data_IF_673712834022
#
_entry.id   IF_673712834022
#
_cell.length_a   1.000
_cell.length_b   1.000
_cell.length_c   1.000
_cell.angle_alpha   90.00
_cell.angle_beta   90.00
_cell.angle_gamma   90.00
#
_symmetry.space_group_name_H-M   'P 1'
#
loop_
_entity.id
_entity.type
_entity.pdbx_description
1 polymer ?
#
# COMPACT_ATOMS: atom_id res chain seq x y z
N UNK A 1 4.69 5.06 -21.11
CA UNK A 1 3.68 4.89 -19.88
C UNK A 1 2.92 3.69 -20.73
N UNK A 2 2.75 2.27 -20.14
CA UNK A 2 2.65 1.28 -20.59
C UNK A 2 0.85 0.74 -20.26
N UNK A 3 0.14 -0.06 -20.79
CA UNK A 3 -1.22 -0.42 -20.59
C UNK A 3 -0.98 -1.11 -18.87
N UNK A 4 -0.16 -1.52 -18.50
CA UNK A 4 0.25 -2.70 -17.24
C UNK A 4 0.15 -1.20 -16.54
N UNK A 5 1.17 -0.55 -16.51
CA UNK A 5 1.37 0.55 -15.08
C UNK A 5 -0.09 1.48 -15.02
N UNK A 6 -0.61 2.11 -16.15
CA UNK A 6 -2.21 2.71 -16.28
C UNK A 6 -3.14 2.02 -15.13
N UNK A 7 -2.87 0.42 -15.84
CA UNK A 7 -4.08 -0.25 -14.99
C UNK A 7 -3.46 -0.36 -13.74
N UNK A 8 -2.86 -0.52 -13.16
CA UNK A 8 -1.93 -0.59 -11.89
C UNK A 8 -2.35 0.62 -11.23
N UNK A 9 -1.90 2.09 -11.94
CA UNK A 9 -2.33 3.31 -11.06
C UNK A 9 -3.77 3.27 -10.76
N UNK A 10 -4.60 2.75 -11.56
CA UNK A 10 -5.76 3.05 -11.60
C UNK A 10 -6.48 2.11 -10.59
N UNK A 11 -6.18 0.93 -10.26
CA UNK A 11 -6.43 -0.21 -9.33
C UNK A 11 -5.98 0.41 -7.97
N UNK A 12 -5.01 0.99 -7.70
CA UNK A 12 -4.19 1.70 -6.37
C UNK A 12 -5.21 2.62 -6.24
N UNK A 13 -5.88 3.50 -7.16
CA UNK A 13 -6.65 4.81 -6.94
C UNK A 13 -8.46 4.20 -6.42
N UNK A 14 -8.07 2.80 -6.97
CA UNK A 14 -9.56 2.48 -6.65
C UNK A 14 -9.78 1.98 -5.19
N UNK A 15 -8.71 1.03 -4.84
CA UNK A 15 -7.93 0.65 -3.47
C UNK A 15 -8.85 1.98 -2.56
N UNK A 16 -8.08 3.11 -2.74
CA UNK A 16 -7.97 4.07 -1.90
C UNK A 16 -9.21 4.83 -1.62
N UNK A 17 -9.87 5.18 -3.40
CA UNK A 17 -11.88 5.47 -2.86
C UNK A 17 -12.36 4.49 -2.40
N UNK A 18 -12.37 3.42 -2.43
CA UNK A 18 -12.84 2.00 -1.56
C UNK A 18 -12.55 2.43 -0.08
N UNK A 19 -11.54 2.32 0.24
CA UNK A 19 -11.09 3.02 1.32
C UNK A 19 -11.85 4.01 1.90
N UNK A 20 -11.83 5.39 1.67
CA UNK A 20 -12.38 6.87 1.86
C UNK A 20 -14.08 6.24 1.61
N UNK A 21 -14.80 5.81 0.77
CA UNK A 21 -16.18 5.40 0.66
C UNK A 21 -16.22 4.80 2.33
N UNK A 22 -15.71 4.06 2.10
CA UNK A 22 -16.01 2.90 3.43
C UNK A 22 -16.24 3.76 4.39
N UNK A 23 -14.85 4.07 4.76
CA UNK A 23 -14.97 5.26 5.91
C UNK A 23 -15.72 6.38 6.62
N UNK A 24 -16.28 7.24 4.92
CA UNK A 24 -17.58 7.94 5.01
C UNK A 24 -18.97 7.65 5.10
N UNK A 25 -18.75 6.67 4.40
CA UNK A 25 -20.36 5.58 4.40
C UNK A 25 -20.75 5.42 6.06
N UNK A 26 -19.73 4.37 6.40
CA UNK A 26 -20.29 3.64 7.52
C UNK A 26 -19.80 4.83 8.82
N UNK A 27 -19.05 5.96 8.75
CA UNK A 27 -18.56 6.35 9.39
C UNK A 27 -17.54 5.64 10.99
N UNK A 28 -16.45 4.72 9.84
CA UNK A 28 -16.63 3.56 10.86
C UNK A 28 -15.05 2.98 10.34
N UNK A 29 -13.77 2.78 11.05
CA UNK A 29 -12.53 2.27 10.60
C UNK A 29 -12.50 1.36 10.86
N UNK A 30 -13.77 0.60 11.91
CA UNK A 30 -12.90 -1.00 12.62
C UNK A 30 -12.60 -2.08 11.19
N UNK A 31 -12.01 -2.99 11.27
CA UNK A 31 -11.01 -3.98 10.31
C UNK A 31 -10.22 -2.97 10.02
N UNK A 32 -9.86 -1.73 10.08
CA UNK A 32 -8.50 -1.10 9.52
C UNK A 32 -7.58 -0.64 10.09
N UNK A 33 -6.46 -1.02 10.01
CA UNK A 33 -5.35 -0.84 10.85
C UNK A 33 -4.46 0.80 9.89
N UNK A 34 -4.29 1.70 11.74
CA UNK A 34 -4.32 3.00 10.91
C UNK A 34 -2.91 3.17 10.86
N UNK A 35 -1.95 1.67 11.65
CA UNK A 35 -0.59 2.00 11.39
C UNK A 35 0.08 1.88 9.85
N UNK A 36 -0.80 0.82 9.17
CA UNK A 36 -0.71 0.53 7.62
C UNK A 36 -1.22 2.14 7.05
N UNK A 37 -1.94 2.83 7.44
CA UNK A 37 -2.16 3.85 6.69
C UNK A 37 -1.39 5.05 6.75
N UNK A 38 -0.72 4.79 8.14
CA UNK A 38 0.34 6.25 8.36
C UNK A 38 1.79 5.52 7.51
N UNK A 39 2.22 4.18 7.43
CA UNK A 39 3.16 4.12 6.83
C UNK A 39 2.61 4.35 5.09
N UNK A 40 1.84 4.04 4.37
CA UNK A 40 1.30 4.30 3.31
C UNK A 40 1.29 5.88 3.40
N UNK A 41 1.46 6.95 3.97
CA UNK A 41 1.49 8.42 3.88
C UNK A 41 2.93 8.61 3.73
N UNK A 42 3.45 8.14 4.57
CA UNK A 42 4.97 8.13 4.93
C UNK A 42 5.67 7.65 3.60
N UNK A 43 5.05 6.21 2.92
CA UNK A 43 5.73 5.93 1.36
C UNK A 43 5.45 6.86 0.34
N UNK A 44 4.43 8.07 0.67
CA UNK A 44 3.92 8.47 -0.75
C UNK A 44 4.87 9.78 -0.82
N UNK A 45 4.97 10.42 0.78
CA UNK A 45 5.72 11.73 0.89
C UNK A 45 7.35 11.52 0.74
N UNK A 46 7.63 10.12 1.04
CA UNK A 46 9.36 10.33 0.47
C UNK A 46 9.44 9.35 -0.99
N UNK A 47 8.23 9.37 -1.14
CA UNK A 47 8.60 8.70 -3.13
C UNK A 47 8.38 9.89 -4.03
N UNK A 48 7.40 10.83 -3.46
CA UNK A 48 7.54 12.19 -4.21
C UNK A 48 7.42 13.22 -3.95
N UNK A 49 8.93 13.31 -3.68
CA UNK A 49 9.61 14.50 -3.13
C UNK A 49 10.13 15.41 -4.44
N UNK A 50 9.61 14.71 -5.44
CA UNK A 50 10.38 14.93 -6.93
C UNK A 50 9.22 16.15 -7.27
N UNK A 51 7.89 15.99 -6.65
CA UNK A 51 7.07 16.62 -7.27
C UNK A 51 6.92 18.06 -7.50
N UNK A 52 8.20 18.50 -6.56
CA UNK A 52 8.36 20.13 -7.04
C UNK A 52 9.74 20.30 -7.70
N UNK A 53 10.91 19.54 -7.81
CA UNK A 53 11.68 19.36 -8.91
C UNK A 53 11.52 18.77 -10.31
N UNK A 54 10.72 17.79 -10.36
CA UNK A 54 10.44 17.50 -11.88
C UNK A 54 9.12 17.77 -12.42
N UNK A 55 8.98 18.12 -13.43
CA UNK A 55 7.39 18.08 -14.18
C UNK A 55 7.71 16.99 -15.36
N UNK A 56 7.02 15.84 -15.50
CA UNK A 56 6.99 14.46 -16.44
C UNK A 56 5.88 15.12 -17.27
N UNK A 57 4.68 15.44 -16.39
CA UNK A 57 3.26 15.03 -17.38
C UNK A 57 2.59 15.71 -16.43
N UNK A 58 1.29 16.51 -16.93
CA UNK A 58 -0.14 16.91 -15.92
C UNK A 58 -0.32 15.79 -14.93
N UNK A 59 -0.56 14.17 -16.01
CA UNK A 59 -1.16 13.11 -15.25
C UNK A 59 -0.42 12.57 -14.00
N UNK A 60 0.76 12.74 -14.63
CA UNK A 60 1.59 12.25 -13.36
C UNK A 60 2.24 13.26 -12.05
N UNK A 61 1.59 14.47 -12.10
CA UNK A 61 1.66 15.51 -10.55
C UNK A 61 0.25 15.42 -9.92
N UNK A 62 -0.74 15.21 -11.15
CA UNK A 62 -2.04 15.21 -10.41
C UNK A 62 -2.70 13.90 -9.77
N UNK A 63 -1.85 13.02 -9.95
CA UNK A 63 -2.02 11.54 -9.71
C UNK A 63 -0.98 11.25 -7.96
N UNK A 64 0.36 11.86 -8.42
CA UNK A 64 1.18 12.53 -7.00
C UNK A 64 0.34 12.61 -5.93
N UNK A 65 -0.19 14.20 -6.23
CA UNK A 65 -1.01 15.16 -5.60
C UNK A 65 -2.30 14.32 -4.88
N UNK A 66 -2.73 13.49 -5.82
CA UNK A 66 -4.30 12.77 -4.85
C UNK A 66 -3.56 11.62 -4.35
N UNK A 67 -2.41 10.95 -4.47
CA UNK A 67 -1.83 9.89 -3.17
C UNK A 67 -1.72 10.22 -2.21
N UNK A 68 -1.13 11.51 -2.28
CA UNK A 68 -0.85 12.50 -1.09
C UNK A 68 -1.91 12.83 -0.31
N UNK A 69 -2.53 13.47 -0.92
CA UNK A 69 -3.92 14.56 -0.49
C UNK A 69 -5.05 13.14 0.55
N UNK A 70 -4.97 12.09 -0.13
CA UNK A 70 -6.10 11.30 -0.31
C UNK A 70 -5.34 10.35 1.31
N UNK A 71 -3.78 9.79 1.00
CA UNK A 71 -3.48 9.41 2.07
C UNK A 71 -3.47 10.10 3.66
N UNK A 72 -2.79 10.95 3.18
CA UNK A 72 -2.91 12.29 4.84
C UNK A 72 -4.47 12.71 5.19
N UNK A 73 -5.29 12.04 4.35
CA UNK A 73 -7.00 12.56 4.53
C UNK A 73 -7.46 11.41 5.19
N UNK A 74 -6.92 10.16 4.76
CA UNK A 74 -7.23 8.85 5.47
C UNK A 74 -6.42 8.82 6.96
N UNK A 75 -5.45 9.15 7.13
CA UNK A 75 -4.71 8.97 8.23
C UNK A 75 -5.96 10.39 9.34
N UNK A 76 -5.91 11.22 8.84
CA UNK A 76 -6.50 12.41 9.69
C UNK A 76 -8.06 12.07 9.43
N UNK A 77 -8.92 11.57 9.36
CA UNK A 77 -9.96 10.85 9.52
C UNK A 77 -10.01 9.84 10.53
N UNK A 78 -9.09 9.04 10.78
CA UNK A 78 -8.74 8.52 11.93
C UNK A 78 -8.15 8.73 12.83
N UNK A 79 -7.49 9.66 12.88
CA UNK A 79 -6.93 10.13 14.09
C UNK A 79 -7.79 11.66 14.89
N UNK A 80 -8.55 12.20 14.07
CA UNK A 80 -9.21 13.19 14.00
C UNK A 80 -10.79 13.23 14.68
N UNK A 81 -11.38 12.52 13.72
CA UNK A 81 -12.79 13.09 13.18
C UNK A 81 -13.01 11.48 14.60
N UNK A 82 -14.51 12.51 15.07
CA UNK A 82 -15.00 11.58 16.41
C UNK A 82 -15.23 10.39 16.34
N UNK A 83 -16.39 10.19 15.30
CA UNK A 83 -17.06 8.81 14.79
C UNK A 83 -16.24 7.72 14.20
N UNK A 84 -14.97 8.10 13.55
CA UNK A 84 -14.33 7.37 13.69
C UNK A 84 -13.29 6.57 14.10
N UNK A 85 -12.67 7.73 14.81
CA UNK A 85 -11.72 7.63 15.89
C UNK A 85 -12.14 6.31 17.26
N UNK A 86 -13.41 6.38 17.14
CA UNK A 86 -14.27 5.95 18.63
C UNK A 86 -14.30 4.02 18.04
N UNK A 87 -14.30 3.99 16.59
CA UNK A 87 -13.73 2.69 16.01
C UNK A 87 -12.77 2.00 16.11
N UNK A 88 -11.88 2.47 16.74
CA UNK A 88 -10.60 1.97 15.94
C UNK A 88 -10.11 1.30 17.01
N UNK A 89 -9.86 0.04 16.59
CA UNK A 89 -9.57 -1.08 17.42
C UNK A 89 -7.89 -1.32 17.84
N UNK A 90 -7.83 -0.67 18.87
CA UNK A 90 -6.30 0.17 18.92
C UNK A 90 -5.52 -1.26 20.11
N UNK A 91 -6.47 -1.95 20.37
CA UNK A 91 -5.83 -3.81 20.96
C UNK A 91 -5.54 -4.47 19.83
N UNK A 92 -6.52 -4.48 18.96
CA UNK A 92 -5.87 -5.52 18.28
C UNK A 92 -4.91 -4.94 16.60
N UNK A 93 -4.91 -3.96 17.03
CA UNK A 93 -3.38 -3.01 16.01
C UNK A 93 -2.32 -3.34 17.25
N UNK A 94 -1.84 -3.98 17.76
CA UNK A 94 -0.59 -3.92 18.48
C UNK A 94 0.93 -3.87 17.91
N UNK A 95 1.11 -3.97 16.14
CA UNK A 95 1.88 -3.75 15.67
C UNK A 95 2.84 -2.68 16.13
N UNK A 96 4.00 -2.81 15.52
CA UNK A 96 5.44 -1.62 16.17
C UNK A 96 5.92 -1.51 14.90
N UNK A 97 5.18 -0.62 14.22
CA UNK A 97 5.51 -0.06 13.11
C UNK A 97 6.97 0.44 12.71
N UNK A 98 7.06 1.18 13.90
CA UNK A 98 8.24 2.07 14.07
C UNK A 98 9.41 1.20 13.49
N UNK A 99 9.53 0.04 13.77
CA UNK A 99 10.53 -0.92 12.93
C UNK A 99 10.83 -1.33 11.86
N UNK A 100 9.81 -1.28 11.05
CA UNK A 100 9.61 -1.41 10.01
C UNK A 100 10.25 -0.20 9.38
N UNK A 101 9.84 1.69 10.03
CA UNK A 101 10.58 2.56 9.52
C UNK A 101 12.00 2.68 9.28
N UNK A 102 12.30 2.07 10.66
CA UNK A 102 13.67 2.30 11.19
C UNK A 102 14.91 1.27 10.24
N UNK A 103 13.89 0.05 9.87
CA UNK A 103 14.81 -1.00 9.73
C UNK A 103 15.15 -0.68 7.69
N UNK A 104 13.48 -0.51 7.18
CA UNK A 104 13.46 0.18 5.64
C UNK A 104 14.64 1.34 5.48
N UNK A 105 14.67 2.31 6.30
CA UNK A 105 15.63 3.44 6.18
C UNK A 105 16.81 3.00 6.37
N UNK A 106 17.50 2.32 7.02
CA UNK A 106 18.57 1.88 7.29
C UNK A 106 18.85 0.79 6.02
N UNK A 107 18.47 0.42 5.51
CA UNK A 107 18.41 -0.55 4.50
C UNK A 107 18.59 0.29 3.02
N UNK A 108 17.67 1.35 3.03
CA UNK A 108 17.88 2.41 1.90
C UNK A 108 19.41 3.10 1.51
N UNK A 109 19.60 3.03 2.98
CA UNK A 109 21.00 3.85 3.38
C UNK A 109 22.09 2.53 3.02
N UNK A 110 22.01 1.56 3.25
CA UNK A 110 22.61 0.27 2.74
C UNK A 110 22.93 -0.09 1.60
N UNK A 111 21.23 -0.36 0.70
CA UNK A 111 21.35 -0.54 -0.61
C UNK A 111 20.39 0.79 -1.45
N UNK A 112 21.73 1.31 -1.95
CA UNK A 112 20.42 1.94 -2.90
C UNK A 112 21.16 1.91 -4.18
N UNK A 113 20.08 2.65 -5.52
CA UNK A 113 21.43 2.80 -6.71
C UNK A 113 22.51 4.16 -6.96
N UNK A 114 22.20 4.85 -6.12
CA UNK A 114 22.71 6.33 -6.24
C UNK A 114 23.09 6.95 -5.04
N UNK A 115 24.30 7.58 -4.26
CA UNK A 115 24.05 7.83 -3.11
C UNK A 115 23.36 10.09 -2.97
N UNK A 116 22.18 9.89 -3.26
CA UNK A 116 21.66 11.02 -3.30
C UNK A 116 20.17 11.31 -2.58
N UNK A 117 20.11 12.65 -2.30
CA UNK A 117 19.13 12.65 -1.47
C UNK A 117 17.87 12.03 -1.80
N UNK A 118 17.28 12.23 -2.99
CA UNK A 118 16.33 11.60 -4.30
C UNK A 118 16.20 9.66 -3.75
N UNK A 119 17.26 9.76 -4.48
CA UNK A 119 17.27 8.03 -4.63
C UNK A 119 17.18 7.68 -3.40
N UNK A 120 17.73 8.14 -2.23
CA UNK A 120 18.18 7.47 -1.11
C UNK A 120 16.47 7.60 -0.43
N UNK A 121 16.18 8.35 -0.32
CA UNK A 121 14.00 8.27 -0.11
C UNK A 121 13.60 7.90 -1.28
N UNK A 122 13.53 8.00 -2.33
CA UNK A 122 12.79 7.01 -3.72
C UNK A 122 13.05 5.29 -3.24
N UNK A 123 14.31 4.52 -2.86
CA UNK A 123 14.53 3.39 -2.42
C UNK A 123 14.08 3.00 -0.52
N UNK A 124 14.24 3.82 0.44
CA UNK A 124 13.30 3.85 1.41
C UNK A 124 11.96 3.76 0.61
N UNK A 125 11.17 4.12 0.13
CA UNK A 125 9.64 4.32 -0.05
C UNK A 125 9.19 2.96 -0.56
N UNK A 126 10.54 2.60 -1.63
CA UNK A 126 9.83 1.33 -2.19
C UNK A 126 10.40 -0.38 -1.45
N UNK A 127 11.06 0.31 -0.30
CA UNK A 127 11.16 -1.05 0.73
C UNK A 127 10.31 -1.04 1.56
N UNK A 128 9.73 -0.07 2.55
CA UNK A 128 8.71 0.63 3.04
C UNK A 128 6.91 0.09 2.32
N UNK A 129 6.93 0.78 1.41
CA UNK A 129 6.09 -0.20 0.72
C UNK A 129 5.58 -1.28 0.40
N UNK A 130 6.83 -2.11 0.65
CA UNK A 130 7.22 -3.85 0.67
C UNK A 130 5.90 -4.69 1.73
N UNK A 131 6.47 -3.79 2.75
CA UNK A 131 6.28 -3.77 4.43
C UNK A 131 4.97 -3.69 4.78
N UNK A 132 4.75 -2.32 4.57
CA UNK A 132 3.65 -1.38 4.87
C UNK A 132 2.29 -2.16 5.01
N UNK A 133 1.63 -3.02 4.80
CA UNK A 133 1.06 -3.77 4.70
C UNK A 133 0.63 -4.66 6.01
N UNK A 134 1.71 -5.16 6.39
CA UNK A 134 1.85 -6.02 7.49
C UNK A 134 0.62 -5.96 8.38
N UNK A 135 0.55 -4.47 9.37
CA UNK A 135 0.33 -4.24 10.53
C UNK A 135 -1.62 -4.47 9.81
N UNK A 136 -2.05 -4.42 8.78
CA UNK A 136 -3.32 -4.38 8.60
C UNK A 136 -3.51 -6.17 8.58
N UNK A 137 -2.76 -6.85 7.55
CA UNK A 137 -2.67 -8.60 7.87
C UNK A 137 -2.83 -9.09 9.25
N UNK A 138 -1.73 -8.52 10.42
CA UNK A 138 -1.86 -9.20 11.29
C UNK A 138 -3.26 -8.52 12.46
N UNK A 139 -3.61 -7.52 12.16
CA UNK A 139 -5.21 -6.68 12.47
C UNK A 139 -6.22 -8.05 12.09
N UNK A 140 -6.48 -8.18 10.64
CA UNK A 140 -7.23 -8.99 10.03
C UNK A 140 -7.06 -10.32 11.08
N UNK A 141 -6.03 -11.39 11.06
CA UNK A 141 -5.89 -12.49 11.71
C UNK A 141 -6.43 -12.21 13.56
N UNK A 142 -5.93 -11.26 13.42
CA UNK A 142 -6.60 -11.44 15.29
C UNK A 142 -8.26 -10.60 15.34
N UNK A 143 -8.80 -9.96 14.19
CA UNK A 143 -9.59 -9.70 14.19
C UNK A 143 -10.84 -10.96 13.73
N UNK A 144 -10.59 -11.91 13.07
CA UNK A 144 -10.93 -13.01 12.56
C UNK A 144 -12.15 -13.19 12.01
N UNK A 145 -12.86 -11.71 11.77
CA UNK A 145 -14.00 -11.47 10.91
C UNK A 145 -13.55 -10.21 10.29
N UNK A 146 -13.36 -10.31 8.82
CA UNK A 146 -12.89 -9.11 8.04
C UNK A 146 -14.41 -8.53 7.00
N UNK A 147 -14.57 -7.59 7.37
CA UNK A 147 -16.08 -6.77 6.31
C UNK A 147 -15.45 -7.01 4.91
N UNK A 148 -16.31 -7.04 4.30
CA UNK A 148 -16.51 -7.86 2.42
C UNK A 148 -15.58 -6.05 2.06
N UNK A 149 -16.13 -4.78 2.76
CA UNK A 149 -15.36 -3.68 1.95
C UNK A 149 -14.29 -3.83 2.33
N UNK A 150 -13.24 -4.53 3.68
CA UNK A 150 -11.79 -4.11 3.76
C UNK A 150 -11.63 -5.62 3.15
N UNK A 151 -12.14 -6.15 2.77
CA UNK A 151 -11.39 -7.13 1.71
C UNK A 151 -11.32 -7.27 0.66
N UNK A 152 -12.40 -6.06 -0.01
CA UNK A 152 -11.89 -5.58 -1.25
C UNK A 152 -11.04 -4.84 -1.68
N UNK A 153 -10.76 -3.57 -0.16
CA UNK A 153 -9.74 -2.86 -0.34
C UNK A 153 -8.60 -3.69 -0.36
N UNK A 154 -8.38 -4.55 0.47
CA UNK A 154 -7.34 -5.41 0.35
C UNK A 154 -6.93 -6.21 -1.03
N UNK A 155 -7.87 -6.33 -1.50
CA UNK A 155 -7.66 -7.46 -2.71
C UNK A 155 -7.32 -6.23 -3.86
N UNK A 156 -8.06 -4.84 -4.03
CA UNK A 156 -7.22 -3.83 -4.94
C UNK A 156 -6.03 -3.71 -4.45
N UNK A 157 -5.97 -3.26 -3.30
CA UNK A 157 -4.34 -3.16 -2.67
C UNK A 157 -3.24 -4.35 -3.62
N UNK A 158 -3.45 -5.55 -3.44
CA UNK A 158 -2.70 -7.02 -3.90
C UNK A 158 -2.69 -6.23 -5.73
N UNK A 159 -3.65 -6.39 -5.82
CA UNK A 159 -4.41 -6.83 -7.66
C UNK A 159 -3.47 -5.42 -8.38
N UNK A 160 -3.40 -4.10 -7.85
CA UNK A 160 -2.20 -3.19 -8.48
C UNK A 160 -1.00 -3.51 -8.50
N UNK A 161 -0.50 -4.33 -7.31
CA UNK A 161 0.87 -5.33 -7.11
C UNK A 161 1.24 -6.03 -8.14
N UNK A 162 0.04 -6.64 -8.75
CA UNK A 162 0.47 -7.75 -9.83
C UNK A 162 0.16 -7.52 -11.29
N UNK A 163 -0.25 -5.93 -11.64
CA UNK A 163 -0.45 -5.32 -12.95
C UNK A 163 1.25 -4.78 -12.51
N UNK A 164 1.83 -4.23 -11.77
CA UNK A 164 3.09 -3.75 -11.22
C UNK A 164 3.83 -4.52 -11.80
N UNK A 165 3.91 -5.99 -11.77
CA UNK A 165 4.50 -6.96 -11.41
C UNK A 165 4.82 -7.09 -13.19
N UNK A 166 3.42 -7.30 -13.80
CA UNK A 166 3.50 -7.74 -15.69
C UNK A 166 4.02 -6.20 -15.74
N UNK A 167 3.83 -5.08 -15.51
CA UNK A 167 4.32 -3.97 -15.86
C UNK A 167 6.44 -4.02 -15.94
N UNK A 168 6.96 -4.67 -14.90
CA UNK A 168 8.21 -4.78 -14.87
C UNK A 168 8.80 -5.87 -15.60
N UNK A 169 7.94 -7.06 -16.07
CA UNK A 169 8.34 -8.22 -17.12
C UNK A 169 8.09 -7.80 -18.89
N UNK A 170 7.05 -6.92 -18.96
CA UNK A 170 7.15 -6.24 -19.94
C UNK A 170 7.93 -5.37 -20.15
N UNK A 171 8.76 -4.18 -19.49
CA UNK A 171 9.46 -3.20 -19.64
C UNK A 171 10.74 -4.02 -19.59
N UNK A 172 11.05 -5.50 -19.03
CA UNK A 172 12.28 -6.21 -18.98
C UNK A 172 12.60 -6.97 -20.49
N UNK A 173 11.03 -6.95 -21.12
CA UNK A 173 11.11 -8.02 -22.27
C UNK A 173 11.45 -6.53 -23.61
N UNK A 174 11.11 -5.15 -23.24
CA UNK A 174 10.80 -4.07 -24.50
C UNK A 174 11.51 -3.15 -24.38
N UNK A 175 12.74 -3.01 -23.35
CA UNK A 175 13.65 -1.82 -22.66
C UNK A 175 14.94 -2.54 -22.78
N UNK A 176 16.02 -2.58 -23.49
CA UNK A 176 17.45 -3.47 -23.53
C UNK A 176 17.98 -3.06 -22.30
N UNK A 177 17.69 -2.16 -21.11
CA UNK A 177 18.68 -1.18 -20.51
C UNK A 177 17.72 -1.37 -18.83
N UNK A 178 16.73 -1.79 -18.64
CA UNK A 178 15.89 -1.99 -17.60
C UNK A 178 16.78 -2.57 -15.98
N UNK A 179 17.19 -1.92 -15.36
CA UNK A 179 17.59 -2.27 -14.57
C UNK A 179 17.10 -2.00 -12.93
N UNK A 180 16.08 -2.18 -13.14
CA UNK A 180 15.59 -1.93 -11.74
C UNK A 180 14.92 -2.80 -10.44
N UNK A 181 16.08 -3.63 -10.29
CA UNK A 181 16.40 -4.59 -9.55
C UNK A 181 15.69 -4.03 -7.91
N UNK A 182 15.45 -3.21 -7.54
CA UNK A 182 14.95 -2.72 -6.07
C UNK A 182 13.66 -2.78 -5.62
N UNK A 183 12.98 -2.75 -7.13
CA UNK A 183 11.53 -2.55 -7.12
C UNK A 183 10.66 -4.06 -7.47
N UNK A 184 11.56 -4.78 -8.32
CA UNK A 184 11.65 -6.07 -8.42
C UNK A 184 11.78 -6.71 -7.28
N UNK A 185 12.90 -7.29 -6.72
CA UNK A 185 13.32 -7.68 -5.23
C UNK A 185 11.58 -7.21 -4.78
N UNK A 186 11.94 -5.79 -3.95
CA UNK A 186 10.71 -5.17 -2.98
C UNK A 186 9.59 -6.03 -3.51
N UNK A 187 8.96 -6.06 -5.15
CA UNK A 187 7.82 -6.72 -5.55
C UNK A 187 7.53 -7.88 -4.82
N UNK A 188 8.31 -8.87 -5.24
CA UNK A 188 8.52 -9.85 -4.88
C UNK A 188 7.96 -10.30 -3.37
N UNK A 189 8.80 -9.58 -2.75
CA UNK A 189 8.65 -9.45 -1.25
C UNK A 189 7.02 -9.61 -0.69
N UNK A 190 6.89 -8.36 -1.70
CA UNK A 190 5.19 -7.62 -1.19
C UNK A 190 3.77 -8.80 -1.45
N UNK A 191 4.07 -9.14 -2.63
CA UNK A 191 3.08 -9.86 -3.36
C UNK A 191 3.21 -11.57 -2.60
N UNK A 192 4.33 -11.69 -2.23
CA UNK A 192 4.58 -13.04 -0.89
C UNK A 192 3.88 -12.50 0.03
N UNK A 193 3.82 -11.63 0.76
CA UNK A 193 3.15 -11.33 1.82
C UNK A 193 1.43 -11.00 1.48
N UNK A 194 0.91 -11.03 0.61
CA UNK A 194 -0.03 -10.91 0.46
C UNK A 194 -0.56 -12.11 -0.26
N UNK A 195 -0.04 -13.17 -0.32
CA UNK A 195 0.07 -14.80 -0.85
C UNK A 195 -1.44 -15.44 0.09
N UNK A 196 -0.48 -15.41 1.47
CA UNK A 196 -1.71 -16.56 2.31
C UNK A 196 -2.79 -15.65 2.21
N UNK A 197 -2.99 -13.83 2.46
CA UNK A 197 -4.39 -13.41 2.34
C UNK A 197 -5.59 -13.46 1.51
N UNK A 198 -4.99 -13.81 -0.06
CA UNK A 198 -4.99 -13.86 -1.37
C UNK A 198 -5.85 -15.30 -1.51
N UNK A 199 -5.25 -16.63 -0.49
CA UNK A 199 -5.35 -17.66 -0.83
C UNK A 199 -6.81 -17.99 -0.20
N UNK A 200 -6.87 -17.26 1.20
CA UNK A 200 -8.26 -17.52 2.16
C UNK A 200 -9.58 -16.28 1.09
N UNK A 201 -9.26 -15.40 0.98
CA UNK A 201 -10.09 -14.42 -0.33
C UNK A 201 -10.64 -15.28 -0.87
N UNK A 202 -9.77 -16.07 -2.06
CA UNK A 202 -10.52 -16.92 -2.79
C UNK A 202 -11.45 -17.66 -2.70
N UNK A 203 -10.88 -18.56 -1.39
CA UNK A 203 -11.64 -19.59 -0.91
C UNK A 203 -13.15 -18.90 -0.28
N UNK A 204 -12.80 -18.26 0.40
CA UNK A 204 -14.37 -17.07 1.14
C UNK A 204 -15.35 -17.12 -0.22
N UNK A 205 -14.53 -16.59 -1.09
CA UNK A 205 -15.38 -15.53 -2.14
C UNK A 205 -15.95 -17.21 -2.84
N UNK A 206 -14.88 -18.29 -3.40
CA UNK A 206 -15.72 -19.24 -4.24
C UNK A 206 -16.66 -19.89 -3.17
N UNK A 207 -17.02 -19.80 -2.42
CA UNK A 207 -17.61 -20.33 -1.13
C UNK A 207 -19.09 -19.49 -0.56
N UNK A 208 -18.70 -18.21 -1.10
CA UNK A 208 -19.82 -17.08 -0.29
C UNK A 208 -19.87 -17.51 1.11
N UNK A 209 -18.54 -17.57 1.60
CA UNK A 209 -18.70 -17.68 3.39
C UNK A 209 -17.54 -16.74 3.22
N UNK A 210 -18.15 -15.89 4.52
CA UNK A 210 -17.07 -14.64 5.83
C UNK A 210 -15.87 -15.08 5.63
N UNK A 211 -15.40 -14.12 5.00
CA UNK A 211 -13.48 -14.42 5.45
C UNK A 211 -13.06 -14.27 6.55
N UNK A 212 -12.32 -15.35 6.81
CA UNK A 212 -11.72 -15.90 8.30
C UNK A 212 -10.11 -16.41 7.72
N UNK A 213 -9.70 -15.21 8.59
CA UNK A 213 -7.87 -15.62 8.74
C UNK A 213 -7.77 -16.67 9.53
N UNK A 214 -6.78 -17.55 9.63
CA UNK A 214 -6.47 -18.40 10.42
C UNK A 214 -6.03 -17.60 11.87
N UNK A 215 -5.46 -17.88 12.77
CA UNK A 215 -4.99 -17.35 13.98
C UNK A 215 -3.73 -17.53 14.06
#
# INVERSE_FOLDING_TARGET
MNIFRLAGDMTHLLSIIVLLLKIYATKSCSGVSRKTQELYAIVFLARYLDLFTDFISVYNTFMKVVFIVSSLAIVWCMRVHPLVRRSYDKDLDTFRHYFLIGATFVLALVLHEKFTFQEIFWAFSIYLEAVAILPQLVLLQRSGNVDNLTGQYVFFLGAYRSFYILNWIYRYLTEPRFTRWIACVSGVVQTALYADFFYYYFISWKNNSKLKLPA
#
